data_IF_569970547006
#
_entry.id   IF_569970547006
#
_cell.length_a   1.000
_cell.length_b   1.000
_cell.length_c   1.000
_cell.angle_alpha   90.00
_cell.angle_beta   90.00
_cell.angle_gamma   90.00
#
_symmetry.space_group_name_H-M   'P 1'
#
loop_
_entity.id
_entity.type
_entity.pdbx_description
1 polymer ?
#
# COMPACT_ATOMS: atom_id res chain seq x y z
N UNK A 1 18.36 59.54 10.78
CA UNK A 1 18.67 57.83 11.07
C UNK A 1 17.44 57.77 11.11
N UNK A 2 16.55 57.14 10.40
CA UNK A 2 15.77 56.74 10.31
C UNK A 2 15.48 54.41 9.87
N UNK A 3 14.60 54.28 10.58
CA UNK A 3 15.28 53.02 10.96
C UNK A 3 14.18 52.22 10.26
N UNK A 4 14.59 51.69 8.89
CA UNK A 4 13.86 50.96 8.11
C UNK A 4 14.23 49.38 8.14
N UNK A 5 14.14 48.87 9.67
CA UNK A 5 14.87 47.41 9.82
C UNK A 5 14.21 46.42 9.97
N UNK A 6 12.25 47.06 10.36
CA UNK A 6 11.71 46.53 11.10
C UNK A 6 10.48 45.51 10.21
N UNK A 7 10.25 46.38 8.78
CA UNK A 7 9.34 45.24 8.17
C UNK A 7 9.06 44.57 6.73
N UNK A 8 10.67 43.90 6.71
CA UNK A 8 10.67 42.60 6.14
C UNK A 8 11.41 41.26 6.37
N UNK A 9 10.68 40.67 7.67
CA UNK A 9 10.79 40.06 8.22
C UNK A 9 9.33 39.10 9.10
N UNK A 10 8.37 39.38 8.53
CA UNK A 10 7.34 38.86 9.29
C UNK A 10 6.04 38.46 7.51
N UNK A 11 6.72 38.51 6.31
CA UNK A 11 6.06 37.92 5.59
C UNK A 11 6.29 36.34 4.93
N UNK A 12 7.45 35.76 5.41
CA UNK A 12 7.91 34.70 4.85
C UNK A 12 7.53 33.36 6.04
N UNK A 13 6.99 33.46 7.06
CA UNK A 13 6.75 32.50 8.21
C UNK A 13 5.30 32.34 8.06
N UNK A 14 4.01 32.63 7.49
CA UNK A 14 3.03 32.30 8.04
C UNK A 14 1.93 31.18 6.97
N UNK A 15 2.46 31.10 6.10
CA UNK A 15 1.83 30.39 4.98
C UNK A 15 2.40 28.72 3.82
N UNK A 16 3.28 28.07 4.90
CA UNK A 16 3.84 27.30 4.82
C UNK A 16 4.16 26.85 6.32
N UNK A 17 3.07 26.20 7.11
CA UNK A 17 2.84 25.22 8.18
C UNK A 17 2.83 24.06 7.84
N UNK A 18 3.93 23.26 6.55
CA UNK A 18 4.02 22.01 6.36
C UNK A 18 5.29 21.78 7.00
N UNK A 19 4.55 20.76 8.63
CA UNK A 19 5.23 20.07 9.91
C UNK A 19 5.70 19.02 9.09
N UNK A 20 6.98 19.33 8.82
CA UNK A 20 7.58 17.80 7.86
C UNK A 20 8.00 17.37 8.80
N UNK A 21 7.74 17.37 10.08
CA UNK A 21 7.61 16.21 11.41
C UNK A 21 6.63 15.75 11.12
N UNK A 22 5.49 16.16 10.68
CA UNK A 22 3.91 15.61 10.73
C UNK A 22 4.26 14.49 9.19
N UNK A 23 4.61 15.20 8.00
CA UNK A 23 5.16 14.12 6.75
C UNK A 23 5.92 12.68 6.74
N UNK A 24 6.83 13.29 7.78
CA UNK A 24 8.02 12.20 7.49
C UNK A 24 7.33 10.89 8.67
N UNK A 25 6.88 11.19 9.84
CA UNK A 25 6.03 10.30 10.89
C UNK A 25 5.06 9.34 10.08
N UNK A 26 4.69 10.20 9.03
CA UNK A 26 3.15 9.75 8.80
C UNK A 26 3.93 8.71 7.44
N UNK A 27 4.74 8.90 6.68
CA UNK A 27 5.87 8.34 5.68
C UNK A 27 6.39 7.05 6.43
N UNK A 28 7.11 7.62 7.54
CA UNK A 28 7.97 6.15 8.15
C UNK A 28 6.59 5.24 8.65
N UNK A 29 5.74 5.61 9.20
CA UNK A 29 4.94 4.42 9.53
C UNK A 29 3.74 3.71 8.11
N UNK A 30 3.38 4.64 7.18
CA UNK A 30 3.25 3.93 6.25
C UNK A 30 4.09 2.84 4.92
N UNK A 31 5.25 3.26 5.34
CA UNK A 31 6.55 2.65 4.59
C UNK A 31 7.03 1.33 5.81
N UNK A 32 6.40 1.63 7.49
CA UNK A 32 6.59 0.19 7.96
C UNK A 32 5.92 -0.66 7.91
N UNK A 33 4.07 -0.15 7.58
CA UNK A 33 3.05 -1.06 7.05
C UNK A 33 3.45 -1.67 5.87
N UNK A 34 3.58 -0.95 4.44
CA UNK A 34 4.18 -1.81 3.67
C UNK A 34 5.25 -2.86 3.61
N UNK A 35 6.35 -2.66 4.55
CA UNK A 35 7.24 -2.88 4.59
C UNK A 35 6.66 -4.79 5.33
N UNK A 36 5.99 -4.21 6.46
CA UNK A 36 5.25 -5.54 6.88
C UNK A 36 4.41 -6.51 5.79
N UNK A 37 3.79 -5.67 5.30
CA UNK A 37 2.64 -6.17 4.01
C UNK A 37 3.47 -7.45 3.28
N UNK A 38 4.64 -7.02 2.82
CA UNK A 38 5.72 -7.82 2.19
C UNK A 38 6.51 -9.02 2.29
N UNK A 39 6.57 -8.38 3.84
CA UNK A 39 7.11 -9.67 4.52
C UNK A 39 6.17 -10.90 4.98
N UNK A 40 4.60 -10.56 5.58
CA UNK A 40 4.04 -11.38 5.60
C UNK A 40 3.71 -12.50 4.68
N UNK A 41 3.90 -11.15 3.53
CA UNK A 41 2.93 -11.94 2.03
C UNK A 41 4.05 -12.97 1.94
N UNK A 42 5.25 -12.39 1.46
CA UNK A 42 7.06 -13.36 1.70
C UNK A 42 6.59 -15.00 2.80
N UNK A 43 6.25 -14.46 3.73
CA UNK A 43 6.38 -15.49 4.70
C UNK A 43 5.05 -16.41 4.16
N UNK A 44 3.73 -16.65 3.60
CA UNK A 44 3.00 -17.09 3.32
C UNK A 44 3.28 -17.93 2.19
N UNK A 45 3.82 -16.98 1.50
CA UNK A 45 4.27 -17.91 0.46
C UNK A 45 5.10 -19.17 0.61
N UNK A 46 6.16 -18.61 1.46
CA UNK A 46 7.37 -19.81 1.41
C UNK A 46 6.70 -20.86 2.40
N UNK A 47 5.72 -20.39 3.73
CA UNK A 47 5.57 -21.27 4.73
C UNK A 47 3.89 -21.83 4.81
N UNK A 48 3.28 -20.99 3.48
CA UNK A 48 2.40 -21.72 3.72
C UNK A 48 1.11 -21.71 4.67
N UNK A 49 1.73 -21.09 5.85
CA UNK A 49 0.65 -20.32 6.93
C UNK A 49 -0.46 -19.75 6.72
N UNK A 50 -1.37 -20.30 7.57
CA UNK A 50 -2.48 -19.33 7.01
C UNK A 50 -2.44 -18.25 8.17
N UNK A 51 -1.86 -18.20 9.11
CA UNK A 51 -1.62 -16.95 10.34
C UNK A 51 -1.15 -15.64 9.16
N UNK A 52 0.03 -15.98 8.47
CA UNK A 52 1.25 -14.86 7.66
C UNK A 52 -0.14 -14.42 6.82
N UNK A 53 -1.08 -15.11 6.14
CA UNK A 53 -1.89 -14.58 5.59
C UNK A 53 -2.96 -13.19 5.98
N UNK A 54 -3.58 -13.67 7.35
CA UNK A 54 -3.94 -12.55 8.02
C UNK A 54 -3.31 -11.61 8.35
N UNK A 55 -1.95 -11.83 8.66
CA UNK A 55 -0.72 -10.78 9.10
C UNK A 55 -0.34 -9.70 7.52
N UNK A 56 -0.36 -10.32 6.69
CA UNK A 56 -0.48 -9.64 5.26
C UNK A 56 -1.45 -8.71 5.15
N UNK A 57 -2.76 -9.33 5.44
CA UNK A 57 -3.94 -8.50 5.10
C UNK A 57 -3.93 -7.84 6.22
N UNK A 58 -3.78 -7.83 7.66
CA UNK A 58 -3.74 -6.88 8.87
C UNK A 58 -2.48 -5.46 8.42
N UNK A 59 -1.68 -5.59 7.82
CA UNK A 59 -0.49 -4.87 7.05
C UNK A 59 -1.01 -4.05 5.86
N UNK A 60 -1.43 -5.02 4.78
CA UNK A 60 -2.43 -3.92 3.95
C UNK A 60 -3.60 -3.16 3.94
N UNK A 61 -4.45 -3.06 5.58
CA UNK A 61 -5.05 -2.27 6.24
C UNK A 61 -4.34 -0.95 6.36
N UNK A 62 -3.42 -1.87 7.41
CA UNK A 62 -2.48 -0.39 7.96
C UNK A 62 -2.07 0.73 6.86
N UNK A 63 -1.77 -0.19 5.86
CA UNK A 63 -1.28 0.64 4.69
C UNK A 63 -1.87 1.55 3.68
N UNK A 64 -3.09 0.54 3.42
CA UNK A 64 -4.14 1.46 2.84
C UNK A 64 -4.57 2.99 3.80
N UNK A 65 -4.80 2.79 4.72
CA UNK A 65 -4.80 3.72 5.54
C UNK A 65 -3.98 4.80 5.81
N UNK A 66 -2.73 4.94 5.86
CA UNK A 66 -1.95 5.97 6.11
C UNK A 66 -1.42 5.95 4.90
N UNK A 67 -1.54 5.53 3.60
CA UNK A 67 -1.78 5.44 2.45
C UNK A 67 -2.95 6.96 1.87
N UNK A 68 -3.84 6.63 2.25
CA UNK A 68 -5.09 7.00 2.14
C UNK A 68 -4.66 9.21 2.85
N UNK A 69 -4.43 8.88 4.54
CA UNK A 69 -3.94 9.66 5.11
C UNK A 69 -3.16 10.44 4.07
N UNK A 70 -1.93 10.05 3.65
CA UNK A 70 -0.71 10.84 3.00
C UNK A 70 -1.47 11.74 1.43
N UNK A 71 -2.52 11.68 1.23
CA UNK A 71 -3.27 12.14 0.18
C UNK A 71 -3.87 13.72 0.50
N UNK A 72 -4.24 13.67 1.95
CA UNK A 72 -5.08 14.80 2.54
C UNK A 72 -4.21 15.56 3.38
N UNK A 73 -2.59 15.52 3.64
CA UNK A 73 -1.48 15.63 4.94
C UNK A 73 -0.71 16.17 3.53
N UNK A 74 -0.31 15.48 2.79
CA UNK A 74 1.26 16.11 1.71
C UNK A 74 0.22 16.62 0.54
N UNK A 75 0.91 18.18 0.79
CA UNK A 75 0.34 19.02 -0.55
C UNK A 75 1.65 19.22 -1.49
N UNK A 76 2.66 18.76 -1.43
CA UNK A 76 3.74 18.44 -2.63
C UNK A 76 3.33 16.99 -3.71
N UNK A 77 3.94 17.69 -4.55
CA UNK A 77 3.07 16.27 -5.51
C UNK A 77 4.65 15.61 -5.61
N UNK A 78 5.83 15.72 -5.66
CA UNK A 78 7.68 15.46 -5.53
C UNK A 78 7.42 14.71 -4.62
N UNK A 79 7.18 15.33 -3.36
CA UNK A 79 7.49 14.77 -2.16
C UNK A 79 6.59 13.43 -1.41
N UNK A 80 5.44 13.77 -2.37
CA UNK A 80 4.42 12.18 -2.34
C UNK A 80 5.06 11.20 -2.84
N UNK A 81 5.18 11.14 -4.62
CA UNK A 81 6.10 10.79 -5.37
C UNK A 81 7.34 9.35 -4.58
N UNK A 82 7.72 10.37 -3.72
CA UNK A 82 9.46 9.90 -3.41
C UNK A 82 8.98 9.06 -2.54
N UNK A 83 7.55 9.42 -1.28
CA UNK A 83 7.01 8.36 -0.52
C UNK A 83 6.61 7.37 -0.82
N UNK A 84 5.96 7.57 -2.00
CA UNK A 84 5.14 6.28 -2.87
C UNK A 84 6.73 5.43 -3.24
N UNK A 85 7.67 5.76 -4.02
CA UNK A 85 8.49 4.93 -4.19
C UNK A 85 9.26 4.51 -2.94
N UNK A 86 9.72 5.02 -1.75
CA UNK A 86 10.15 3.70 -1.00
C UNK A 86 9.10 2.88 -0.01
N UNK A 87 7.59 3.33 -0.20
CA UNK A 87 7.02 2.38 0.13
C UNK A 87 6.97 1.05 -1.12
N UNK A 88 7.31 1.52 -1.86
CA UNK A 88 7.15 0.69 -2.86
C UNK A 88 8.70 -0.77 -3.19
N UNK A 89 9.60 -0.02 -2.30
CA UNK A 89 10.96 -0.04 -2.29
C UNK A 89 10.48 -1.26 -1.11
N UNK A 90 10.26 -0.87 0.07
CA UNK A 90 9.64 -1.19 1.47
C UNK A 90 8.79 -2.57 0.99
N UNK A 91 7.74 -2.27 0.48
CA UNK A 91 7.04 -4.19 -0.21
C UNK A 91 7.96 -4.84 -0.83
N UNK A 92 8.72 -4.52 -1.82
CA UNK A 92 10.33 -5.45 -2.70
C UNK A 92 10.55 -5.68 -1.53
N UNK A 93 11.86 -4.91 -0.34
CA UNK A 93 12.69 -5.42 0.91
C UNK A 93 12.81 -6.82 1.00
N UNK A 94 11.77 -7.30 1.65
CA UNK A 94 11.45 -8.67 2.03
C UNK A 94 11.63 -9.68 0.91
N UNK A 95 11.55 -9.67 -0.34
CA UNK A 95 11.92 -10.13 -1.40
C UNK A 95 13.29 -10.33 -2.14
N UNK A 96 13.80 -9.64 -1.21
CA UNK A 96 15.78 -9.41 -2.05
C UNK A 96 16.26 -10.49 -2.66
N UNK A 97 15.94 -11.90 -1.80
CA UNK A 97 16.59 -12.93 -2.16
C UNK A 97 15.74 -13.62 -3.12
N UNK A 98 14.23 -12.95 -3.44
CA UNK A 98 13.89 -13.83 -4.91
C UNK A 98 13.52 -12.91 -6.25
N UNK A 99 14.53 -11.69 -6.14
CA UNK A 99 14.69 -10.77 -7.28
C UNK A 99 14.67 -11.23 -8.45
N UNK A 100 13.23 -11.58 -9.34
CA UNK A 100 12.98 -12.06 -10.36
C UNK A 100 12.62 -10.86 -11.69
N UNK A 101 13.00 -10.89 -12.59
CA UNK A 101 12.50 -10.00 -13.50
C UNK A 101 10.51 -9.44 -13.56
N UNK A 102 9.99 -10.51 -13.31
CA UNK A 102 9.13 -11.38 -12.85
C UNK A 102 8.47 -9.94 -11.63
N UNK A 103 8.85 -10.29 -10.64
CA UNK A 103 8.43 -9.34 -9.15
C UNK A 103 9.05 -7.45 -9.39
N UNK A 104 10.49 -7.83 -9.88
CA UNK A 104 10.42 -6.35 -10.24
C UNK A 104 9.00 -5.37 -11.60
N UNK A 105 9.48 -6.52 -12.61
CA UNK A 105 8.04 -5.78 -13.20
C UNK A 105 6.60 -5.43 -12.60
N UNK A 106 6.14 -6.33 -11.69
CA UNK A 106 5.48 -6.43 -10.49
C UNK A 106 5.71 -5.20 -9.76
N UNK A 107 6.81 -5.01 -9.17
CA UNK A 107 6.76 -3.68 -8.02
C UNK A 107 6.63 -2.12 -9.06
N UNK A 108 6.97 -2.55 -10.52
CA UNK A 108 7.11 -1.11 -10.94
C UNK A 108 5.33 -1.03 -11.29
N UNK A 109 4.91 -2.06 -12.02
CA UNK A 109 3.55 -1.61 -12.11
C UNK A 109 2.43 -1.49 -10.87
N UNK A 110 2.98 -1.75 -9.35
CA UNK A 110 2.18 -1.06 -8.20
C UNK A 110 2.70 0.04 -8.03
N UNK A 111 4.16 0.72 -8.27
CA UNK A 111 4.29 1.96 -8.06
C UNK A 111 3.39 2.89 -8.92
N UNK A 112 3.33 2.57 -10.34
CA UNK A 112 2.60 2.94 -11.13
C UNK A 112 0.88 3.33 -10.65
N UNK A 113 0.32 2.37 -10.41
CA UNK A 113 -0.70 2.13 -9.59
C UNK A 113 -1.04 3.14 -8.54
N UNK A 114 -0.24 3.23 -7.31
CA UNK A 114 -0.08 3.41 -6.71
C UNK A 114 0.32 5.39 -6.35
N UNK A 115 1.21 5.76 -7.53
CA UNK A 115 1.10 7.14 -7.98
C UNK A 115 -0.46 7.26 -9.04
N UNK A 116 -0.95 6.39 -9.34
CA UNK A 116 -2.08 6.98 -10.11
C UNK A 116 -3.13 7.16 -9.10
N UNK A 117 -3.47 6.37 -7.97
CA UNK A 117 -4.29 6.47 -7.09
C UNK A 117 -4.25 7.43 -5.97
N UNK A 118 -2.53 8.33 -6.19
CA UNK A 118 -2.56 9.63 -5.10
C UNK A 118 -2.81 10.67 -6.49
N UNK A 119 -2.19 10.55 -7.49
CA UNK A 119 -2.22 11.72 -8.36
C UNK A 119 -4.09 11.76 -8.44
N UNK A 120 -4.62 11.08 -8.75
CA UNK A 120 -6.48 11.08 -8.87
C UNK A 120 -7.00 11.61 -7.73
N UNK A 121 -6.54 10.86 -6.56
CA UNK A 121 -7.06 11.42 -4.81
C UNK A 121 -6.91 12.78 -4.31
N UNK A 122 -5.75 13.50 -5.26
CA UNK A 122 -4.82 14.78 -5.12
C UNK A 122 -5.86 16.21 -6.05
N UNK A 123 -6.36 15.50 -7.39
CA UNK A 123 -6.36 16.18 -8.18
C UNK A 123 -8.37 16.24 -7.67
N UNK A 124 -8.59 14.98 -7.21
CA UNK A 124 -10.53 15.40 -6.84
C UNK A 124 -9.96 16.11 -5.17
N UNK A 125 -9.13 16.38 -4.44
CA UNK A 125 -9.06 17.41 -3.12
C UNK A 125 -9.16 18.58 -3.86
N UNK A 126 -7.82 19.01 -4.03
CA UNK A 126 -7.50 20.19 -5.07
C UNK A 126 -9.06 21.01 -5.61
N UNK A 127 -9.55 20.17 -6.07
CA UNK A 127 -11.02 20.62 -7.03
C UNK A 127 -12.24 20.78 -6.11
N UNK A 128 -12.32 20.82 -4.74
CA UNK A 128 -13.17 20.75 -3.76
C UNK A 128 -13.11 21.92 -2.66
N UNK A 129 -13.69 22.57 -2.66
CA UNK A 129 -14.64 24.07 -1.75
C UNK A 129 -14.14 23.41 -0.06
N UNK A 130 -14.68 21.92 0.16
CA UNK A 130 -15.10 21.11 1.92
C UNK A 130 -14.04 19.73 1.09
N UNK A 131 -13.40 19.41 2.16
CA UNK A 131 -12.84 17.87 2.23
C UNK A 131 -14.12 16.75 2.14
N UNK A 132 -14.49 16.83 1.35
CA UNK A 132 -15.00 15.37 0.94
C UNK A 132 -14.83 13.64 1.14
N UNK A 133 -14.53 13.11 2.87
CA UNK A 133 -13.34 12.36 2.98
C UNK A 133 -14.03 10.82 2.15
N UNK A 134 -14.90 10.44 2.04
CA UNK A 134 -15.91 9.29 1.26
C UNK A 134 -15.03 9.32 -0.06
N UNK A 135 -15.52 10.59 -0.65
CA UNK A 135 -15.48 10.59 -1.84
C UNK A 135 -14.11 10.50 -2.79
N UNK A 136 -13.15 11.01 -1.80
CA UNK A 136 -11.76 10.67 -2.10
C UNK A 136 -11.22 9.60 -1.68
N UNK A 137 -11.69 8.63 -1.07
CA UNK A 137 -11.14 7.75 -0.33
C UNK A 137 -12.05 6.57 -1.79
N UNK A 138 -13.19 6.75 -1.91
CA UNK A 138 -13.62 5.97 -3.54
C UNK A 138 -13.07 6.12 -4.45
N UNK A 139 -11.88 7.39 -5.00
CA UNK A 139 -11.09 7.44 -5.90
C UNK A 139 -9.59 6.58 -5.58
N UNK A 140 -9.51 6.79 -4.40
CA UNK A 140 -8.11 6.41 -4.08
C UNK A 140 -8.03 5.08 -3.63
N UNK A 141 -8.74 4.31 -2.92
CA UNK A 141 -8.05 3.08 -2.51
C UNK A 141 -8.39 1.97 -3.22
N UNK A 142 -9.58 1.91 -4.41
CA UNK A 142 -9.96 1.07 -5.19
C UNK A 142 -8.19 1.02 -6.00
N UNK A 143 -7.62 2.12 -6.18
CA UNK A 143 -6.42 2.10 -6.74
C UNK A 143 -4.97 1.44 -6.08
N UNK A 144 -5.35 1.69 -4.55
CA UNK A 144 -3.99 1.57 -3.97
C UNK A 144 -4.49 -0.08 -3.59
N UNK A 145 -5.68 -0.49 -3.75
CA UNK A 145 -5.89 -1.94 -3.44
C UNK A 145 -5.48 -2.69 -4.85
N UNK A 146 -6.55 -2.42 -5.86
CA UNK A 146 -5.63 -2.88 -7.34
C UNK A 146 -3.67 -2.74 -7.32
N UNK A 147 -3.04 -2.26 -6.87
CA UNK A 147 -1.65 -2.00 -6.85
C UNK A 147 -0.75 -3.21 -5.99
N UNK A 148 -1.32 -3.33 -5.06
CA UNK A 148 -1.49 -4.49 -3.78
C UNK A 148 -1.72 -5.57 -4.23
N UNK A 149 -2.86 -5.83 -4.88
CA UNK A 149 -3.58 -7.20 -5.57
C UNK A 149 -2.41 -7.74 -6.57
N UNK A 150 -2.35 -6.70 -7.49
CA UNK A 150 -1.12 -6.96 -8.78
C UNK A 150 0.15 -7.37 -7.95
N UNK A 151 0.57 -6.87 -7.19
CA UNK A 151 1.80 -7.36 -6.90
C UNK A 151 1.78 -8.45 -6.23
N UNK A 152 0.97 -8.68 -5.42
CA UNK A 152 0.65 -10.30 -4.73
C UNK A 152 0.66 -11.21 -5.32
N UNK A 153 -0.06 -10.92 -6.79
CA UNK A 153 -0.60 -11.82 -7.72
C UNK A 153 0.58 -12.34 -8.32
N UNK A 154 1.46 -11.25 -9.06
CA UNK A 154 2.66 -11.22 -9.59
C UNK A 154 3.74 -12.20 -8.91
N UNK A 155 3.80 -11.90 -7.31
CA UNK A 155 5.21 -12.42 -7.17
C UNK A 155 4.44 -13.77 -6.18
N UNK A 156 3.35 -14.32 -6.07
CA UNK A 156 2.85 -15.44 -6.08
C UNK A 156 3.72 -15.90 -7.18
N UNK A 157 3.26 -15.56 -8.26
CA UNK A 157 3.50 -16.74 -9.48
C UNK A 157 4.94 -16.43 -10.08
N UNK A 158 5.26 -15.55 -9.49
CA UNK A 158 7.18 -15.19 -9.66
C UNK A 158 8.11 -16.18 -8.49
N UNK A 159 7.14 -16.95 -7.44
CA UNK A 159 7.86 -17.51 -6.44
C UNK A 159 7.63 -18.66 -6.47
N UNK A 160 6.23 -19.01 -6.52
CA UNK A 160 5.85 -20.66 -6.18
C UNK A 160 5.94 -21.41 -7.71
N UNK A 161 6.51 -20.52 -8.95
CA UNK A 161 5.88 -21.28 -10.06
C UNK A 161 4.94 -21.61 -10.64
N UNK A 162 4.68 -21.97 -12.04
CA UNK A 162 3.41 -22.60 -12.29
C UNK A 162 3.41 -24.30 -12.08
N UNK A 163 4.27 -24.49 -11.81
CA UNK A 163 4.15 -26.23 -11.55
C UNK A 163 3.82 -26.63 -10.48
N UNK A 164 3.83 -26.21 -9.22
CA UNK A 164 3.10 -26.90 -8.51
C UNK A 164 1.36 -27.38 -8.38
N UNK A 165 1.16 -28.40 -8.90
CA UNK A 165 -0.08 -29.53 -8.61
C UNK A 165 -1.03 -29.54 -7.86
N UNK A 166 -0.28 -28.70 -6.53
CA UNK A 166 -1.14 -28.87 -4.95
C UNK A 166 -2.11 -27.44 -4.83
N UNK A 167 -3.42 -28.05 -4.81
CA UNK A 167 -4.61 -26.85 -4.57
C UNK A 167 -4.44 -26.35 -3.41
N UNK A 168 -4.88 -24.56 -3.72
CA UNK A 168 -4.97 -23.61 -2.82
C UNK A 168 -5.16 -23.74 -1.44
N UNK A 169 -6.31 -25.14 -1.03
CA UNK A 169 -6.71 -25.35 0.08
C UNK A 169 -6.24 -27.27 -0.10
N UNK A 170 -5.44 -27.34 1.45
CA UNK A 170 -5.33 -28.39 1.55
C UNK A 170 -6.57 -29.70 1.79
N UNK A 171 -6.62 -30.71 1.71
CA UNK A 171 -7.78 -31.59 1.18
C UNK A 171 -8.82 -31.67 3.14
N UNK A 172 -7.88 -31.84 3.79
CA UNK A 172 -8.54 -31.21 5.13
C UNK A 172 -8.94 -29.81 5.49
N UNK A 173 -8.78 -29.07 4.88
CA UNK A 173 -9.06 -27.72 4.96
C UNK A 173 -10.56 -27.77 3.76
N UNK A 174 -10.29 -27.88 2.86
CA UNK A 174 -11.33 -28.34 2.24
C UNK A 174 -12.45 -29.05 3.06
N UNK A 175 -12.49 -30.15 3.84
CA UNK A 175 -13.03 -31.28 4.19
C UNK A 175 -13.87 -30.36 5.42
N UNK A 176 -12.63 -29.39 5.93
CA UNK A 176 -14.11 -28.94 7.14
C UNK A 176 -14.71 -27.51 6.53
N UNK A 177 -14.56 -27.12 5.17
CA UNK A 177 -15.61 -26.00 5.12
C UNK A 177 -17.22 -26.99 4.35
N UNK A 178 -16.39 -28.06 3.57
CA UNK A 178 -17.86 -28.51 3.04
C UNK A 178 -19.00 -29.46 4.26
N UNK A 179 -17.79 -29.93 5.52
CA UNK A 179 -18.85 -29.65 6.99
C UNK A 179 -19.50 -28.82 6.95
N UNK A 180 -19.80 -27.43 7.27
CA UNK A 180 -20.03 -26.35 7.74
C UNK A 180 -21.27 -26.02 5.86
N UNK A 181 -21.23 -26.55 5.19
CA UNK A 181 -22.16 -27.01 4.15
C UNK A 181 -23.36 -27.66 4.28
N UNK A 182 -24.46 -27.53 4.95
CA UNK A 182 -25.51 -28.67 5.19
C UNK A 182 -25.67 -29.01 4.10
N UNK A 183 -25.75 -30.21 3.23
CA UNK A 183 -26.64 -30.40 2.33
C UNK A 183 -25.54 -31.26 0.72
N UNK A 184 -24.35 -31.39 0.70
CA UNK A 184 -23.71 -31.62 0.08
C UNK A 184 -22.55 -33.43 0.46
N UNK A 185 -23.11 -34.17 -0.26
CA UNK A 185 -22.39 -35.83 0.13
C UNK A 185 -22.14 -36.06 -1.43
N UNK A 186 -20.60 -36.57 -1.55
CA UNK A 186 -20.22 -37.02 -2.60
C UNK A 186 -19.59 -38.40 -2.18
N UNK A 187 -20.55 -38.98 -2.12
CA UNK A 187 -20.49 -40.61 -2.23
C UNK A 187 -20.45 -40.90 -3.54
N UNK A 188 -18.77 -41.27 -3.94
CA UNK A 188 -18.55 -41.56 -5.32
C UNK A 188 -16.52 -42.10 -4.92
#
# INVERSE_FOLDING_TARGET
MENRGLLDKTTDEVEVDRSVAKIVILAAIAIIFSFAFGYFLKAFIVHGQWNFLLFSFLAALGFLTFFLLEVFFIKAFWIISLIIFLQTLAILAPFYDHLSKTVAFGTLISFLIFLLGIYIGRAEFDNMLKIKFWRISKKTLPKAIAGLALFSSIVYVGISGFEQKQFFISQNSFEKIMKFVPGFDFSL
#
